data_IF_663525970102
#
_entry.id   IF_663525970102
#
_cell.length_a   1.000
_cell.length_b   1.000
_cell.length_c   1.000
_cell.angle_alpha   90.00
_cell.angle_beta   90.00
_cell.angle_gamma   90.00
#
_symmetry.space_group_name_H-M   'P 1'
#
loop_
_entity.id
_entity.type
_entity.pdbx_description
1 polymer ?
#
# COMPACT_ATOMS: atom_id res chain seq x y z
N UNK A 1 -20.00 6.37 -8.53
CA UNK A 1 -20.15 5.37 -7.70
C UNK A 1 -19.04 4.40 -8.18
N UNK A 2 -17.56 4.06 -6.58
CA UNK A 2 -16.73 3.42 -7.02
C UNK A 2 -17.29 2.04 -7.19
N UNK A 3 -16.66 1.24 -8.17
CA UNK A 3 -16.94 -0.09 -8.22
C UNK A 3 -15.24 -0.91 -8.16
N UNK A 4 -15.58 -1.78 -6.75
CA UNK A 4 -14.71 -2.76 -6.90
C UNK A 4 -14.34 -3.83 -8.03
N UNK A 5 -13.15 -4.04 -8.20
CA UNK A 5 -13.22 -4.99 -9.31
C UNK A 5 -12.69 -6.19 -7.99
N UNK A 6 -13.86 -7.30 -7.42
CA UNK A 6 -13.24 -8.41 -6.61
C UNK A 6 -12.59 -9.43 -7.43
N UNK A 7 -11.36 -9.77 -6.04
CA UNK A 7 -10.64 -11.15 -6.83
C UNK A 7 -10.73 -12.11 -5.93
N UNK A 8 -10.82 -11.71 -4.71
CA UNK A 8 -11.36 -12.99 -3.94
C UNK A 8 -12.82 -12.50 -2.35
N UNK A 9 -12.77 -12.59 -1.57
CA UNK A 9 -14.07 -12.54 -1.03
C UNK A 9 -13.46 -11.18 -0.22
N UNK A 10 -12.11 -11.30 0.23
CA UNK A 10 -12.04 -9.82 0.77
C UNK A 10 -10.54 -9.39 0.10
N UNK A 11 -10.59 -9.59 -0.91
CA UNK A 11 -9.59 -8.93 -1.80
C UNK A 11 -10.19 -8.21 -2.68
N UNK A 12 -9.99 -7.04 -3.03
CA UNK A 12 -10.88 -6.21 -4.11
C UNK A 12 -9.66 -5.07 -4.67
N UNK A 13 -10.24 -4.47 -5.79
CA UNK A 13 -9.05 -3.35 -6.48
C UNK A 13 -9.70 -2.20 -7.37
N UNK A 14 -9.29 -1.21 -6.66
CA UNK A 14 -10.18 0.00 -7.11
C UNK A 14 -9.28 1.22 -8.17
N UNK A 15 -9.34 1.32 -8.95
CA UNK A 15 -8.74 2.35 -9.65
C UNK A 15 -9.50 3.94 -9.78
N UNK A 16 -7.94 4.38 -9.63
CA UNK A 16 -8.68 5.94 -9.18
C UNK A 16 -8.11 6.68 -10.61
N UNK A 17 -9.76 7.68 -10.90
CA UNK A 17 -9.70 8.08 -12.26
C UNK A 17 -8.41 9.19 -12.26
N UNK A 18 -7.74 9.44 -13.81
CA UNK A 18 -7.33 10.68 -13.92
C UNK A 18 -5.95 10.66 -12.85
N UNK A 19 -5.46 9.94 -12.52
CA UNK A 19 -4.49 9.94 -11.45
C UNK A 19 -2.93 9.36 -12.10
N UNK A 20 -3.33 9.88 -13.37
CA UNK A 20 -1.56 9.84 -14.26
C UNK A 20 -0.74 10.84 -13.35
N UNK A 21 -1.39 11.86 -14.00
CA UNK A 21 -0.18 13.28 -13.26
C UNK A 21 -0.23 13.45 -12.28
N UNK A 22 -1.04 13.16 -10.94
CA UNK A 22 -1.00 13.13 -9.52
C UNK A 22 0.54 12.43 -9.07
N UNK A 23 0.56 10.75 -9.66
CA UNK A 23 1.29 9.86 -9.27
C UNK A 23 2.49 10.60 -10.06
N UNK A 24 2.65 10.59 -11.20
CA UNK A 24 3.91 11.09 -11.76
C UNK A 24 4.48 13.23 -11.19
N UNK A 25 3.79 13.51 -10.32
CA UNK A 25 4.07 15.13 -9.71
C UNK A 25 4.68 13.70 -8.27
N UNK A 26 4.01 13.22 -7.88
CA UNK A 26 4.50 12.12 -6.18
C UNK A 26 5.91 12.14 -6.45
N UNK A 27 6.14 11.26 -8.09
CA UNK A 27 7.65 10.57 -8.14
C UNK A 27 8.29 11.77 -8.52
N UNK A 28 8.40 12.46 -9.31
CA UNK A 28 9.01 13.56 -9.70
C UNK A 28 9.55 14.24 -8.28
N UNK A 29 8.45 14.60 -7.05
CA UNK A 29 9.25 15.51 -6.47
C UNK A 29 10.02 14.46 -5.65
N UNK A 30 9.52 13.11 -5.56
CA UNK A 30 10.48 12.03 -4.48
C UNK A 30 11.69 11.38 -5.04
N UNK A 31 11.82 11.46 -6.23
CA UNK A 31 12.77 11.10 -7.36
C UNK A 31 14.37 11.52 -6.30
N UNK A 32 14.88 12.46 -5.79
CA UNK A 32 16.12 12.95 -5.70
C UNK A 32 15.86 13.45 -4.23
N UNK A 33 15.09 12.75 -3.35
CA UNK A 33 14.85 13.02 -1.98
C UNK A 33 16.02 12.47 -1.16
N UNK A 34 16.65 13.34 -0.42
CA UNK A 34 17.06 12.79 1.02
C UNK A 34 17.02 12.11 2.02
N UNK A 35 15.52 11.75 1.82
CA UNK A 35 14.36 11.01 2.84
C UNK A 35 14.69 9.61 2.69
N UNK A 36 14.79 9.31 1.44
CA UNK A 36 14.90 8.06 1.39
C UNK A 36 16.05 6.92 2.17
N UNK A 37 15.51 5.69 2.81
CA UNK A 37 16.46 4.99 3.49
C UNK A 37 15.55 3.61 3.10
N UNK A 38 16.93 2.83 3.18
CA UNK A 38 16.61 1.20 3.06
C UNK A 38 15.29 0.59 4.30
N UNK A 39 14.24 0.38 3.35
CA UNK A 39 13.08 -0.34 4.23
C UNK A 39 13.17 -1.25 4.87
N UNK A 40 13.09 -1.04 6.26
CA UNK A 40 12.85 -1.81 7.38
C UNK A 40 11.78 -2.89 7.64
N UNK A 41 11.52 -4.56 8.39
CA UNK A 41 11.03 -4.77 8.89
C UNK A 41 10.91 -4.58 9.86
N UNK A 42 9.42 -5.35 11.06
CA UNK A 42 9.96 -5.09 12.71
C UNK A 42 10.99 -5.48 13.72
N UNK A 43 11.74 -6.43 12.43
CA UNK A 43 12.87 -7.21 12.93
C UNK A 43 14.15 -6.09 12.29
N UNK A 44 14.00 -5.12 11.97
CA UNK A 44 15.02 -4.06 11.37
C UNK A 44 15.05 -4.67 10.12
N UNK A 45 16.17 -3.84 9.04
CA UNK A 45 17.00 -4.43 7.97
C UNK A 45 16.88 -5.57 7.57
N UNK A 46 16.32 -5.92 7.06
CA UNK A 46 16.63 -7.61 6.42
C UNK A 46 16.36 -7.82 5.14
N UNK A 47 17.48 -7.51 4.28
CA UNK A 47 17.84 -7.68 2.65
C UNK A 47 16.70 -8.97 2.12
N UNK A 48 17.36 -10.40 2.53
CA UNK A 48 16.65 -11.14 2.72
C UNK A 48 15.00 -11.40 2.52
N UNK A 49 14.71 -10.21 3.58
CA UNK A 49 13.06 -10.41 3.47
C UNK A 49 12.46 -9.15 2.53
N UNK A 50 12.57 -7.84 2.44
CA UNK A 50 12.86 -6.69 1.54
C UNK A 50 14.13 -6.47 1.26
N UNK A 51 14.01 -5.54 0.04
CA UNK A 51 14.71 -5.45 -0.37
C UNK A 51 14.19 -4.33 -1.35
N UNK A 52 14.03 -2.79 -0.69
CA UNK A 52 13.23 -1.80 -1.78
C UNK A 52 13.55 -0.60 -0.34
N UNK A 53 13.77 0.68 -0.72
CA UNK A 53 13.92 2.12 -0.24
C UNK A 53 12.30 2.59 0.31
N UNK A 54 12.24 3.28 1.29
CA UNK A 54 11.17 3.92 1.93
C UNK A 54 10.98 5.47 2.33
N UNK A 55 10.12 6.18 2.38
CA UNK A 55 10.15 7.76 2.83
C UNK A 55 8.60 6.63 3.70
N UNK A 56 8.78 7.30 4.99
CA UNK A 56 7.57 7.42 6.08
C UNK A 56 6.82 8.89 6.10
N UNK A 57 5.39 8.67 6.23
CA UNK A 57 5.25 9.74 6.16
C UNK A 57 4.28 9.60 7.35
N UNK A 58 3.97 10.81 8.40
CA UNK A 58 3.21 10.67 9.56
C UNK A 58 1.58 11.20 8.61
N UNK A 59 0.46 10.11 9.43
CA UNK A 59 -1.42 10.99 9.25
C UNK A 59 -1.26 12.28 9.25
N UNK A 60 -1.22 12.69 10.39
CA UNK A 60 -1.20 13.98 11.32
C UNK A 60 -1.02 14.82 10.22
N UNK A 61 0.06 15.45 9.45
CA UNK A 61 0.63 15.93 8.64
C UNK A 61 1.17 15.46 6.99
N UNK A 62 0.17 14.76 6.10
CA UNK A 62 0.28 14.73 4.68
C UNK A 62 0.40 15.55 3.97
N UNK A 63 1.68 15.21 3.22
CA UNK A 63 1.70 16.55 2.31
C UNK A 63 0.52 17.10 1.18
N UNK A 64 0.49 17.96 1.11
CA UNK A 64 -0.87 18.34 0.62
C UNK A 64 -1.12 17.68 -0.77
N UNK A 65 -0.01 17.16 -1.77
CA UNK A 65 -0.46 17.05 -3.03
C UNK A 65 -0.51 14.97 -2.88
N UNK A 66 -1.12 14.83 -1.16
CA UNK A 66 -0.96 13.33 -1.10
C UNK A 66 -2.82 13.46 -0.63
N UNK A 67 -2.96 14.28 -0.31
CA UNK A 67 -4.77 14.50 0.25
C UNK A 67 -5.26 13.93 -1.09
N UNK A 68 -4.98 13.81 -2.36
CA UNK A 68 -6.03 13.40 -2.98
C UNK A 68 -6.23 11.71 -3.08
N UNK A 69 -4.85 11.15 -2.94
CA UNK A 69 -4.46 9.46 -2.65
C UNK A 69 -5.40 9.35 -1.30
N UNK A 70 -5.01 9.68 -0.20
CA UNK A 70 -5.65 9.57 1.04
C UNK A 70 -7.61 10.04 0.95
N UNK A 71 -7.51 10.72 0.38
CA UNK A 71 -8.95 10.81 0.22
C UNK A 71 -9.86 9.63 -0.65
N UNK A 72 -9.01 9.77 -1.87
CA UNK A 72 -9.65 8.41 -2.50
C UNK A 72 -9.62 6.87 -1.79
N UNK A 73 -8.45 6.87 -0.78
CA UNK A 73 -8.25 5.49 -0.18
C UNK A 73 -9.50 5.57 1.15
N UNK A 74 -9.96 6.57 1.51
CA UNK A 74 -10.98 6.57 2.36
C UNK A 74 -12.59 6.31 2.04
N UNK A 75 -12.92 6.71 0.40
CA UNK A 75 -13.52 6.35 -0.27
C UNK A 75 -13.41 4.94 -0.40
N UNK A 76 -12.79 4.29 -0.96
CA UNK A 76 -12.28 3.12 -1.28
C UNK A 76 -12.64 1.81 0.19
N UNK A 77 -12.24 2.77 1.53
CA UNK A 77 -12.72 1.74 2.69
C UNK A 77 -13.92 1.97 2.99
N UNK A 78 -14.32 3.16 2.96
CA UNK A 78 -16.24 3.43 2.70
C UNK A 78 -16.84 2.22 2.19
N UNK A 79 -16.91 2.15 0.78
CA UNK A 79 -17.13 1.31 -0.21
C UNK A 79 -16.94 -0.19 0.10
N UNK A 80 -15.63 -0.20 0.68
CA UNK A 80 -15.29 -1.74 0.96
C UNK A 80 -16.23 -2.13 2.35
N UNK A 81 -16.10 -1.62 2.86
CA UNK A 81 -17.34 -1.82 4.47
C UNK A 81 -18.71 -1.70 3.88
N UNK A 82 -18.77 -0.89 2.87
CA UNK A 82 -20.82 -1.06 2.67
C UNK A 82 -20.77 -2.57 1.62
N UNK A 83 -20.12 -3.15 1.23
CA UNK A 83 -20.07 -4.83 0.46
C UNK A 83 -19.66 -5.28 1.40
N UNK A 84 -18.55 -5.84 2.45
CA UNK A 84 -18.70 -6.25 3.18
C UNK A 84 -18.89 -6.07 4.86
N UNK A 85 -20.05 -6.45 4.64
CA UNK A 85 -20.72 -6.21 6.16
C UNK A 85 -20.49 -6.62 7.59
N UNK A 86 -20.10 -7.62 7.16
CA UNK A 86 -19.07 -8.34 8.35
C UNK A 86 -17.59 -7.31 9.00
N UNK A 87 -17.11 -6.68 7.79
CA UNK A 87 -16.14 -5.93 8.34
C UNK A 87 -16.37 -4.85 9.23
N UNK A 88 -17.82 -4.39 9.45
CA UNK A 88 -18.41 -3.34 10.05
C UNK A 88 -18.86 -3.77 11.87
N UNK A 89 -18.41 -5.19 11.89
CA UNK A 89 -18.84 -5.19 13.39
C UNK A 89 -17.20 -5.60 13.51
N UNK A 90 -15.85 -4.87 13.48
CA UNK A 90 -15.01 -4.49 14.64
C UNK A 90 -15.37 -3.07 14.87
N UNK A 91 -14.38 -3.02 15.46
CA UNK A 91 -13.92 -1.62 16.54
C UNK A 91 -13.98 -0.66 15.14
N UNK A 92 -14.08 0.73 15.48
CA UNK A 92 -14.20 1.39 14.98
C UNK A 92 -12.72 2.13 14.27
N UNK A 93 -11.90 2.13 12.95
CA UNK A 93 -10.29 1.69 13.01
C UNK A 93 -10.53 2.33 11.77
N UNK A 94 -9.30 3.23 10.72
CA UNK A 94 -8.81 3.53 10.49
C UNK A 94 -7.78 4.11 10.09
N UNK A 95 -6.91 4.77 9.17
CA UNK A 95 -5.50 5.24 9.10
C UNK A 95 -4.64 5.30 10.71
N UNK A 96 -3.78 4.74 11.38
CA UNK A 96 -3.52 4.62 12.50
C UNK A 96 -2.18 4.96 12.56
N UNK A 97 -1.09 4.69 11.60
CA UNK A 97 0.21 3.94 11.74
C UNK A 97 0.68 5.41 10.81
N UNK A 98 0.14 6.17 10.06
CA UNK A 98 0.85 7.08 8.85
C UNK A 98 0.66 6.04 7.65
N UNK A 99 1.95 6.13 6.69
CA UNK A 99 2.02 5.62 5.21
C UNK A 99 3.54 5.29 4.68
N UNK A 100 4.09 4.44 4.06
CA UNK A 100 5.01 4.59 3.43
C UNK A 100 4.95 4.54 2.17
N UNK A 101 5.77 5.19 1.15
CA UNK A 101 6.32 5.11 0.01
C UNK A 101 7.28 3.98 -0.45
N UNK A 102 7.18 3.29 -0.77
CA UNK A 102 8.04 2.28 -1.75
C UNK A 102 8.72 1.93 -2.76
N UNK A 103 9.85 2.41 -2.43
CA UNK A 103 10.74 2.10 -3.88
C UNK A 103 11.40 0.93 -4.09
N UNK A 104 11.19 0.02 -5.47
CA UNK A 104 11.77 -0.95 -5.96
C UNK A 104 12.48 -0.38 -7.17
N UNK A 105 13.79 -1.14 -6.79
CA UNK A 105 14.29 -0.53 -8.01
C UNK A 105 14.66 -1.78 -9.34
N UNK A 106 14.28 -1.26 -10.76
CA UNK A 106 14.52 -2.20 -11.59
C UNK A 106 15.46 -2.10 -12.22
N UNK A 107 16.86 -2.00 -11.53
CA UNK A 107 17.88 -2.20 -12.11
C UNK A 107 18.35 -4.12 -12.37
N UNK A 108 17.07 -4.86 -11.95
CA UNK A 108 17.86 -6.69 -12.38
C UNK A 108 18.12 -7.19 -11.12
N UNK A 109 18.20 -6.31 -9.71
CA UNK A 109 18.87 -6.60 -8.52
C UNK A 109 17.54 -6.71 -7.75
N UNK A 110 17.11 -7.01 -7.80
CA UNK A 110 15.62 -7.15 -6.61
C UNK A 110 14.84 -6.51 -6.21
N UNK A 111 13.66 -5.89 -6.16
CA UNK A 111 13.05 -5.71 -5.36
C UNK A 111 12.21 -6.60 -5.24
N UNK A 112 12.01 -7.61 -3.66
CA UNK A 112 11.01 -8.07 -3.60
C UNK A 112 10.64 -7.85 -2.01
N UNK A 113 9.99 -8.34 -1.99
CA UNK A 113 9.21 -9.00 -0.31
C UNK A 113 8.45 -10.11 0.31
N UNK A 114 9.47 -11.15 0.98
CA UNK A 114 9.17 -12.45 1.10
C UNK A 114 7.43 -12.62 1.61
N UNK A 115 6.93 -13.51 1.59
CA UNK A 115 5.52 -13.66 2.18
C UNK A 115 5.73 -13.38 3.85
N UNK A 116 4.70 -12.55 3.74
CA UNK A 116 4.32 -12.29 5.53
C UNK A 116 2.87 -12.18 5.78
N UNK A 117 2.72 -11.76 7.23
CA UNK A 117 1.45 -11.03 7.42
C UNK A 117 1.39 -10.01 8.29
N UNK A 118 0.73 -8.53 7.82
CA UNK A 118 0.61 -7.56 8.79
C UNK A 118 0.35 -7.77 9.83
N UNK A 119 -0.30 -8.47 10.57
CA UNK A 119 -0.99 -8.25 11.69
C UNK A 119 0.03 -9.82 12.69
N UNK A 120 1.03 -10.36 12.02
CA UNK A 120 2.14 -11.49 12.53
C UNK A 120 2.92 -11.02 14.32
N UNK A 121 2.64 -10.02 14.17
CA UNK A 121 3.72 -9.46 15.59
C UNK A 121 2.28 -9.08 16.76
N UNK A 122 2.58 -8.80 17.98
CA UNK A 122 2.02 -8.90 19.26
C UNK A 122 1.67 -6.99 19.12
N UNK A 123 2.76 -6.12 18.45
CA UNK A 123 2.27 -4.79 18.41
C UNK A 123 1.29 -4.36 16.63
N UNK A 124 1.43 -5.29 16.29
CA UNK A 124 0.18 -5.14 15.17
C UNK A 124 -0.68 -5.99 14.94
N UNK A 125 -1.54 -6.31 15.58
CA UNK A 125 -2.72 -7.20 15.73
C UNK A 125 -3.69 -6.41 15.53
N UNK A 126 -3.63 -4.90 15.87
CA UNK A 126 -4.67 -3.92 15.25
C UNK A 126 -4.64 -3.72 13.84
N UNK A 127 -3.64 -4.41 13.15
CA UNK A 127 -3.85 -4.03 11.62
C UNK A 127 -5.31 -4.97 11.04
N UNK A 128 -6.17 -4.21 10.54
CA UNK A 128 -7.21 -5.31 10.18
C UNK A 128 -6.98 -4.87 8.36
N UNK A 129 -7.04 -4.38 7.54
CA UNK A 129 -6.99 -3.76 6.64
C UNK A 129 -5.36 -2.93 6.15
N UNK A 130 -5.08 -3.69 5.14
CA UNK A 130 -4.11 -2.89 4.29
C UNK A 130 -4.71 -2.25 2.85
N UNK A 131 -4.10 -1.08 2.56
CA UNK A 131 -4.37 -0.48 1.59
C UNK A 131 -2.87 -0.19 0.38
N UNK A 132 -3.06 -0.81 -0.30
CA UNK A 132 -1.97 -0.40 -1.49
C UNK A 132 -2.16 0.30 -2.61
N UNK A 133 -1.24 0.94 -2.50
CA UNK A 133 -1.28 1.97 -4.54
C UNK A 133 -0.39 1.93 -5.44
N UNK A 134 -0.17 1.26 -6.33
CA UNK A 134 0.55 1.69 -7.67
C UNK A 134 0.88 3.47 -8.17
N UNK A 135 2.05 3.52 -7.69
CA UNK A 135 2.17 4.93 -8.43
C UNK A 135 2.31 4.84 -9.82
N UNK A 136 2.57 3.91 -9.94
CA UNK A 136 3.52 3.62 -11.70
C UNK A 136 2.85 2.51 -12.19
N UNK A 137 3.17 2.31 -13.50
CA UNK A 137 2.96 0.96 -14.13
C UNK A 137 4.63 0.35 -14.53
N UNK A 138 4.33 -1.13 -14.48
CA UNK A 138 5.53 -1.81 -14.51
C UNK A 138 4.81 -3.09 -15.80
N UNK A 139 5.70 -3.32 -16.65
CA UNK A 139 5.60 -4.24 -17.36
C UNK A 139 5.97 -5.50 -17.01
N UNK A 140 7.41 -5.75 -16.00
CA UNK A 140 7.54 -7.00 -15.26
C UNK A 140 7.78 -6.69 -14.00
N UNK A 141 7.48 -7.86 -13.21
CA UNK A 141 7.14 -7.52 -11.74
C UNK A 141 6.61 -6.88 -11.04
N UNK A 142 6.88 -6.46 -9.77
CA UNK A 142 5.85 -5.49 -9.01
C UNK A 142 4.52 -5.94 -8.58
N UNK A 143 4.14 -7.04 -8.81
CA UNK A 143 2.87 -7.75 -8.14
C UNK A 143 3.04 -8.51 -7.00
N UNK A 144 1.85 -8.19 -6.18
CA UNK A 144 1.49 -8.97 -5.12
C UNK A 144 0.61 -9.94 -5.04
N UNK A 145 1.46 -10.82 -4.47
CA UNK A 145 1.07 -12.10 -4.46
C UNK A 145 0.21 -12.63 -3.18
N UNK A 146 -0.84 -13.09 -3.40
CA UNK A 146 -1.49 -14.14 -2.18
C UNK A 146 -1.74 -15.45 -2.18
N UNK A 147 -0.52 -15.91 -2.13
CA UNK A 147 -0.55 -17.45 -1.84
C UNK A 147 -1.76 -18.29 -1.86
N UNK A 148 -2.30 -18.45 -0.79
CA UNK A 148 -3.22 -19.01 -0.04
C UNK A 148 -4.61 -18.73 -0.57
N UNK A 149 -5.13 -17.82 -1.39
CA UNK A 149 -5.89 -16.81 -2.35
C UNK A 149 -5.71 -17.27 -3.52
N UNK A 150 -4.75 -17.96 -4.11
CA UNK A 150 -4.32 -17.59 -5.40
C UNK A 150 -4.34 -16.82 -6.64
N UNK A 151 -4.35 -15.49 -5.49
CA UNK A 151 -4.62 -14.05 -6.60
C UNK A 151 -3.44 -13.29 -6.03
N UNK A 152 -3.30 -12.95 -7.78
CA UNK A 152 -1.86 -11.94 -7.57
C UNK A 152 -2.68 -10.82 -8.22
N UNK A 153 -2.38 -9.14 -8.11
CA UNK A 153 -2.38 -8.03 -8.69
C UNK A 153 -1.30 -7.75 -8.63
N UNK A 154 -1.54 -6.63 -9.84
CA UNK A 154 -0.69 -5.86 -10.83
C UNK A 154 -1.18 -4.80 -10.99
#
# INVERSE_FOLDING_TARGET
MLEPKWLDQAICQYEMPDSQELCEEIIERLKYSTRWNQSATVGGVQPYSRESDQISFQEESPPVEHEPILSFAQQCLENYLEKLSDAKNQPPFGLVEGYNILRYQGDGKQGYHAVHSDHGYPDLVHRHLTFTMYLSDIDEGGEIEFPTQGVMVK
#
